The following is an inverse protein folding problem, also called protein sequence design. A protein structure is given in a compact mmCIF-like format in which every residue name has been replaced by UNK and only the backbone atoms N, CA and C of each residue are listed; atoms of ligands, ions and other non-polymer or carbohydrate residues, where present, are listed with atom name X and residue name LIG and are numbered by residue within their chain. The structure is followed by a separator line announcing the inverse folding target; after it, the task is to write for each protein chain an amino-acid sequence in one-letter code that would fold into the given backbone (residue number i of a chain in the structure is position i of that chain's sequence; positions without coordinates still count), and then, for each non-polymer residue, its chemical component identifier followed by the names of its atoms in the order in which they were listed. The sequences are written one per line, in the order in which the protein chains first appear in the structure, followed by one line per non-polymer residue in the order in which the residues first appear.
data_IF_198049097271
#
_entry.id   IF_198049097271
#
_cell.length_a   1.000
_cell.length_b   1.000
_cell.length_c   1.000
_cell.angle_alpha   90.00
_cell.angle_beta   90.00
_cell.angle_gamma   90.00
#
_symmetry.space_group_name_H-M   'P 1'
#
loop_
_entity.id
_entity.type
_entity.pdbx_description
1 polymer ?
#
# COMPACT_ATOMS: atom_id res chain seq x y z
N UNK A 1 -16.96 -12.88 13.51
CA UNK A 1 -15.77 -12.86 13.15
C UNK A 1 -15.12 -14.75 13.36
N UNK A 2 -15.19 -15.64 14.05
CA UNK A 2 -14.18 -17.21 14.09
C UNK A 2 -14.74 -17.74 12.95
N UNK A 3 -16.09 -18.00 12.25
CA UNK A 3 -16.54 -18.62 10.66
C UNK A 3 -15.14 -17.95 9.44
N UNK A 4 -15.14 -16.39 9.90
CA UNK A 4 -14.31 -15.58 8.77
C UNK A 4 -12.59 -16.23 8.66
N UNK A 5 -12.23 -16.24 10.05
CA UNK A 5 -10.87 -17.21 10.43
C UNK A 5 -10.73 -18.15 10.01
N UNK A 6 -12.03 -19.19 9.87
CA UNK A 6 -11.67 -20.52 9.65
C UNK A 6 -11.49 -20.78 7.91
N UNK A 7 -12.48 -19.85 7.26
CA UNK A 7 -12.49 -19.42 5.98
C UNK A 7 -11.11 -19.05 5.47
N UNK A 8 -10.15 -17.91 6.19
CA UNK A 8 -9.17 -17.31 5.96
C UNK A 8 -7.81 -18.84 6.19
N UNK A 9 -8.24 -19.71 6.95
CA UNK A 9 -7.45 -20.62 7.11
C UNK A 9 -7.25 -21.43 6.36
N UNK A 10 -8.53 -21.95 6.13
CA UNK A 10 -8.61 -23.28 4.86
C UNK A 10 -8.00 -22.05 3.46
N UNK A 11 -8.19 -20.91 3.16
CA UNK A 11 -7.52 -20.25 2.07
C UNK A 11 -5.99 -20.39 2.13
N UNK A 12 -5.33 -20.02 3.24
CA UNK A 12 -3.99 -20.22 3.62
C UNK A 12 -3.56 -21.26 3.40
N UNK A 13 -4.09 -22.89 3.70
CA UNK A 13 -3.67 -24.24 2.96
C UNK A 13 -3.52 -24.20 1.67
N UNK A 14 -4.82 -23.66 1.27
CA UNK A 14 -4.84 -24.19 -0.49
C UNK A 14 -3.70 -23.21 -1.19
N UNK A 15 -3.45 -21.87 -0.39
CA UNK A 15 -1.97 -21.35 -1.43
C UNK A 15 -0.78 -21.79 -0.79
N UNK A 16 -0.53 -22.47 0.38
CA UNK A 16 0.43 -23.63 0.70
C UNK A 16 0.79 -24.38 -0.68
N UNK A 17 -0.39 -25.22 -0.37
CA UNK A 17 -0.46 -26.22 -1.57
C UNK A 17 0.00 -26.06 -2.78
N UNK A 18 -0.90 -24.78 -3.51
CA UNK A 18 0.06 -24.32 -4.61
C UNK A 18 1.37 -23.71 -4.63
N UNK A 19 2.19 -22.98 -3.77
CA UNK A 19 3.60 -22.95 -3.73
C UNK A 19 4.26 -24.12 -3.50
N UNK A 20 3.70 -25.17 -3.47
CA UNK A 20 4.79 -26.35 -3.13
C UNK A 20 4.14 -27.44 -4.66
N UNK A 21 3.23 -26.56 -5.41
CA UNK A 21 3.69 -27.00 -6.65
C UNK A 21 4.37 -26.92 -7.99
N UNK A 22 4.84 -27.65 -8.41
CA UNK A 22 5.80 -27.57 -9.68
C UNK A 22 5.64 -26.29 -10.71
N UNK A 23 4.00 -26.44 -11.19
CA UNK A 23 4.03 -25.32 -12.23
C UNK A 23 3.51 -23.98 -11.88
N UNK A 24 3.76 -23.67 -10.07
CA UNK A 24 4.05 -22.60 -9.51
C UNK A 24 5.30 -21.93 -9.49
N UNK A 25 6.10 -23.06 -9.40
CA UNK A 25 7.76 -22.48 -8.68
C UNK A 25 7.92 -22.50 -10.03
N UNK A 26 7.61 -23.21 -11.05
CA UNK A 26 8.21 -22.69 -12.45
C UNK A 26 7.97 -21.72 -13.41
N UNK A 27 7.01 -20.87 -12.69
CA UNK A 27 6.29 -19.72 -13.54
C UNK A 27 6.73 -18.50 -12.28
N UNK A 28 7.93 -17.71 -12.32
CA UNK A 28 7.82 -16.75 -11.23
C UNK A 28 6.99 -15.77 -11.24
N UNK A 29 6.17 -15.44 -12.19
CA UNK A 29 5.17 -14.33 -12.31
C UNK A 29 4.01 -14.72 -11.15
N UNK A 30 3.68 -16.26 -11.54
CA UNK A 30 3.07 -16.61 -10.52
C UNK A 30 3.32 -16.93 -9.14
N UNK A 31 4.50 -17.70 -9.17
CA UNK A 31 4.99 -17.44 -7.56
C UNK A 31 5.11 -16.33 -6.59
N UNK A 32 5.68 -14.91 -7.42
CA UNK A 32 4.85 -13.81 -6.54
C UNK A 32 3.97 -13.38 -6.28
N UNK A 33 2.68 -13.91 -7.01
CA UNK A 33 1.42 -13.86 -6.67
C UNK A 33 1.01 -14.18 -5.61
N UNK A 34 1.34 -15.37 -5.84
CA UNK A 34 0.66 -16.59 -4.42
C UNK A 34 1.61 -16.43 -3.49
N UNK A 35 2.97 -16.05 -3.28
CA UNK A 35 3.72 -15.97 -1.86
C UNK A 35 3.03 -14.82 -1.66
N UNK A 36 2.37 -13.75 -1.94
CA UNK A 36 2.40 -12.54 -1.52
C UNK A 36 0.75 -12.78 -1.34
N UNK A 37 -0.40 -13.42 -1.92
CA UNK A 37 -1.39 -13.62 -1.26
C UNK A 37 -1.61 -13.99 0.01
N UNK A 38 -0.16 -15.45 0.06
CA UNK A 38 -0.24 -15.88 1.19
C UNK A 38 0.08 -15.05 2.25
N UNK A 39 0.92 -14.49 1.98
CA UNK A 39 1.80 -13.18 2.98
C UNK A 39 0.42 -12.67 3.63
N UNK A 40 -0.27 -11.88 2.86
CA UNK A 40 -1.47 -11.31 3.23
C UNK A 40 -2.44 -11.81 4.03
N UNK A 41 -2.79 -13.23 3.55
CA UNK A 41 -3.22 -13.78 4.55
C UNK A 41 -3.15 -14.68 5.57
N UNK A 42 -1.75 -14.85 5.68
CA UNK A 42 -0.97 -15.20 7.08
C UNK A 42 -1.33 -13.74 8.27
N UNK A 43 -0.56 -12.16 7.62
CA UNK A 43 -1.16 -11.40 8.38
C UNK A 43 -2.30 -10.97 9.52
N UNK A 44 -3.48 -11.67 8.22
CA UNK A 44 -5.00 -11.24 8.81
C UNK A 44 -5.06 -12.54 9.93
N UNK A 45 -4.51 -13.74 9.65
CA UNK A 45 -4.71 -14.26 10.78
C UNK A 45 -3.88 -14.69 11.61
N UNK A 46 -2.56 -13.62 11.46
CA UNK A 46 -1.97 -13.61 13.14
C UNK A 46 -3.08 -12.91 13.85
N UNK A 47 -3.42 -12.19 13.69
CA UNK A 47 -4.73 -10.92 14.91
C UNK A 47 -5.70 -12.14 14.64
N UNK A 48 -6.70 -12.80 13.92
CA UNK A 48 -7.42 -13.96 14.04
C UNK A 48 -6.86 -14.34 14.94
N UNK A 49 -5.69 -15.45 15.08
CA UNK A 49 -5.64 -16.75 15.94
C UNK A 49 -5.55 -16.04 17.46
N UNK A 50 -5.18 -14.67 17.32
CA UNK A 50 -5.23 -14.00 18.89
C UNK A 50 -6.70 -13.85 19.34
N UNK A 51 -7.57 -13.16 18.15
CA UNK A 51 -9.03 -12.89 18.52
C UNK A 51 -9.70 -14.07 19.00
N UNK A 52 -9.17 -15.63 18.46
CA UNK A 52 -10.07 -16.96 18.89
C UNK A 52 -9.28 -17.67 19.76
N UNK A 53 -7.93 -16.99 20.19
CA UNK A 53 -7.62 -17.40 21.71
C UNK A 53 -8.05 -16.94 22.97
N UNK A 54 -8.80 -15.02 22.30
CA UNK A 54 -9.10 -14.35 23.54
C UNK A 54 -10.43 -15.11 24.06
N UNK A 55 -11.49 -15.46 22.31
CA UNK A 55 -12.66 -15.65 22.88
C UNK A 55 -12.67 -17.50 23.45
N UNK A 56 -12.11 -18.03 23.13
CA UNK A 56 -11.66 -19.35 23.99
C UNK A 56 -11.46 -19.03 25.44
N UNK A 57 -10.60 -18.21 25.56
CA UNK A 57 -10.32 -17.40 27.33
C UNK A 57 -11.31 -16.93 28.28
N UNK A 58 -12.13 -16.15 27.06
CA UNK A 58 -13.71 -15.70 28.00
C UNK A 58 -15.08 -16.46 28.00
N UNK A 59 -14.63 -17.48 26.95
CA UNK A 59 -15.90 -18.75 27.19
C UNK A 59 -15.58 -19.60 28.42
N UNK A 60 -14.32 -20.51 28.75
CA UNK A 60 -13.33 -20.80 29.55
C UNK A 60 -13.85 -20.05 30.99
N UNK A 61 -13.18 -18.85 31.06
CA UNK A 61 -13.52 -18.00 32.13
C UNK A 61 -15.12 -17.74 32.78
N UNK A 62 -16.18 -17.48 32.05
CA UNK A 62 -17.62 -17.39 31.68
C UNK A 62 -17.63 -18.71 32.43
N UNK A 63 -17.61 -19.75 31.97
CA UNK A 63 -17.58 -21.22 32.33
C UNK A 63 -17.18 -21.66 33.97
N UNK A 64 -16.07 -21.56 34.65
CA UNK A 64 -15.60 -21.14 35.79
C UNK A 64 -16.19 -20.66 36.48
N UNK A 65 -16.86 -19.65 35.94
CA UNK A 65 -17.72 -18.60 36.73
C UNK A 65 -18.77 -18.95 36.98
N UNK A 66 -19.84 -19.79 36.25
CA UNK A 66 -21.08 -20.67 36.67
C UNK A 66 -20.86 -21.88 36.97
N UNK A 67 -19.74 -22.40 37.39
CA UNK A 67 -19.38 -23.88 37.87
C UNK A 67 -19.42 -22.72 39.11
N UNK A 68 -20.00 -22.84 40.15
CA UNK A 68 -19.96 -22.53 41.82
C UNK A 68 -18.99 -23.54 42.57
N UNK A 69 -18.41 -24.47 41.91
CA UNK A 69 -17.69 -25.37 42.72
C UNK A 69 -16.21 -25.11 43.44
N UNK A 70 -15.97 -23.69 42.86
CA UNK A 70 -14.68 -23.20 43.63
C UNK A 70 -14.22 -21.80 43.44
N UNK A 71 -14.70 -20.96 45.19
CA UNK A 71 -15.11 -19.59 44.55
C UNK A 71 -13.78 -19.04 44.51
N UNK A 72 -12.73 -19.19 44.93
CA UNK A 72 -11.34 -18.72 44.56
C UNK A 72 -11.31 -18.54 43.50
N UNK A 73 -11.10 -19.65 42.56
CA UNK A 73 -11.31 -19.52 41.57
C UNK A 73 -11.95 -18.69 40.47
N UNK A 74 -13.52 -19.11 40.77
CA UNK A 74 -14.28 -17.97 40.09
C UNK A 74 -13.96 -16.14 40.78
N UNK A 75 -13.69 -16.29 41.79
CA UNK A 75 -13.18 -14.58 41.56
C UNK A 75 -11.94 -14.15 40.93
N UNK A 76 -10.70 -15.10 40.60
CA UNK A 76 -10.13 -15.18 39.81
C UNK A 76 -10.55 -14.80 38.51
N UNK A 77 -11.19 -15.70 37.93
CA UNK A 77 -12.12 -15.73 36.55
C UNK A 77 -12.70 -14.18 36.17
N UNK A 78 -13.54 -13.83 37.14
CA UNK A 78 -14.03 -12.72 37.06
C UNK A 78 -13.31 -10.93 37.02
N UNK A 79 -12.11 -11.74 37.45
CA UNK A 79 -11.25 -10.25 37.78
C UNK A 79 -10.30 -10.28 36.31
N UNK A 80 -10.41 -11.42 35.31
CA UNK A 80 -9.63 -11.35 34.29
C UNK A 80 -10.71 -10.66 33.36
N UNK A 81 -12.21 -11.06 33.34
CA UNK A 81 -12.91 -10.87 32.39
C UNK A 81 -13.05 -9.53 31.77
N UNK A 82 -12.93 -8.58 32.15
CA UNK A 82 -12.97 -7.42 32.03
C UNK A 82 -11.59 -6.23 31.50
N UNK A 83 -10.79 -7.50 31.66
CA UNK A 83 -9.34 -7.69 30.56
C UNK A 83 -9.43 -7.89 28.85
N UNK A 84 -10.09 -9.38 29.37
CA UNK A 84 -10.23 -10.08 28.01
C UNK A 84 -11.15 -9.33 27.22
N UNK A 85 -12.51 -9.06 27.49
CA UNK A 85 -13.24 -7.92 26.56
C UNK A 85 -12.63 -6.76 26.06
N UNK A 86 -11.69 -6.34 27.09
CA UNK A 86 -11.37 -4.74 26.49
C UNK A 86 -10.68 -5.21 24.91
N UNK A 87 -9.32 -6.12 25.29
CA UNK A 87 -8.43 -7.04 24.75
C UNK A 87 -8.94 -7.69 23.00
N UNK A 88 -10.33 -8.24 23.73
CA UNK A 88 -11.30 -9.08 22.27
C UNK A 88 -11.87 -7.61 21.78
N UNK A 89 -12.46 -6.81 22.15
CA UNK A 89 -12.84 -5.44 21.75
C UNK A 89 -11.47 -5.11 20.70
N UNK A 90 -10.33 -4.52 20.89
CA UNK A 90 -9.33 -4.07 20.29
C UNK A 90 -9.36 -5.16 19.13
N UNK A 91 -8.38 -6.48 19.35
CA UNK A 91 -8.61 -7.38 18.38
C UNK A 91 -9.79 -7.35 17.53
N UNK A 92 -10.69 -7.30 17.70
CA UNK A 92 -11.42 -7.47 16.53
C UNK A 92 -12.20 -5.62 15.72
N UNK A 93 -11.75 -4.75 16.60
CA UNK A 93 -11.58 -3.54 15.65
C UNK A 93 -10.04 -3.88 14.38
N UNK A 94 -8.83 -3.95 15.30
CA UNK A 94 -7.91 -4.29 14.24
C UNK A 94 -8.16 -5.73 13.69
N UNK A 95 -9.07 -6.44 13.41
CA UNK A 95 -8.97 -7.53 12.63
C UNK A 95 -10.23 -7.28 11.21
N UNK A 96 -11.10 -6.49 11.88
CA UNK A 96 -12.40 -5.58 11.09
C UNK A 96 -11.42 -4.31 9.63
N UNK A 97 -10.66 -3.83 10.27
CA UNK A 97 -9.47 -2.84 9.60
C UNK A 97 -9.16 -3.98 8.36
N UNK A 98 -7.79 -5.22 8.94
CA UNK A 98 -7.40 -6.14 8.38
C UNK A 98 -8.01 -6.54 7.13
N UNK A 99 -9.78 -6.93 7.79
CA UNK A 99 -10.50 -7.84 6.35
C UNK A 99 -11.04 -6.71 5.46
N UNK A 100 -10.79 -5.30 5.50
CA UNK A 100 -11.22 -4.36 4.34
C UNK A 100 -10.15 -4.73 2.62
N UNK A 101 -11.01 -5.07 1.78
CA UNK A 101 -10.27 -5.06 0.80
C UNK A 101 -9.33 -4.07 0.29
N UNK A 102 -8.00 -4.73 -0.02
CA UNK A 102 -7.10 -3.82 -0.16
C UNK A 102 -7.18 -3.66 -1.52
N UNK A 103 -6.94 -2.32 -2.44
CA UNK A 103 -6.84 -1.82 -3.97
C UNK A 103 -5.68 -2.82 -4.29
N UNK A 104 -5.80 -3.69 -5.60
CA UNK A 104 -4.94 -4.99 -5.86
C UNK A 104 -3.46 -4.34 -6.77
N UNK A 105 -3.41 -2.86 -6.54
CA UNK A 105 -2.44 -1.87 -6.62
C UNK A 105 -1.90 -1.33 -5.47
N UNK A 106 -2.59 -1.36 -4.41
CA UNK A 106 -1.81 -0.76 -3.35
C UNK A 106 -0.15 -1.33 -3.24
N UNK A 107 0.13 -2.19 -3.39
CA UNK A 107 1.19 -3.39 -3.23
C UNK A 107 2.01 -3.10 -4.42
N UNK A 108 2.27 -2.17 -5.13
CA UNK A 108 2.71 -1.83 -6.21
C UNK A 108 3.51 -0.93 -5.73
N UNK A 109 4.78 -1.06 -6.69
CA UNK A 109 5.61 0.34 -6.74
C UNK A 109 4.99 1.86 -7.41
N UNK A 110 5.73 2.93 -7.50
CA UNK A 110 4.73 3.61 -7.72
C UNK A 110 5.49 5.13 -8.78
N UNK A 111 5.27 5.36 -9.63
CA UNK A 111 5.33 6.68 -10.48
C UNK A 111 4.73 8.27 -9.65
N UNK A 112 5.68 8.60 -9.59
CA UNK A 112 5.69 9.75 -8.94
C UNK A 112 5.86 11.38 -9.82
N UNK A 113 5.02 11.76 -10.08
CA UNK A 113 5.07 12.92 -11.05
C UNK A 113 4.76 14.41 -10.39
N UNK A 114 5.63 15.27 -9.96
CA UNK A 114 5.39 15.94 -9.57
C UNK A 114 6.42 17.73 -10.56
N UNK A 115 5.28 18.77 -10.34
CA UNK A 115 4.69 19.63 -11.25
C UNK A 115 4.78 20.90 -10.57
N UNK A 116 5.55 21.99 -10.96
CA UNK A 116 5.61 22.95 -10.63
C UNK A 116 3.98 23.74 -11.59
N UNK A 117 3.03 24.25 -10.45
CA UNK A 117 1.87 25.10 -10.43
C UNK A 117 1.95 26.47 -10.82
N UNK A 118 0.86 27.21 -10.30
CA UNK A 118 1.49 28.57 -10.32
C UNK A 118 2.32 28.93 -9.12
N UNK A 119 3.20 30.14 -9.65
CA UNK A 119 3.67 30.73 -8.58
C UNK A 119 5.19 30.82 -9.11
N UNK A 120 5.39 30.35 -10.50
CA UNK A 120 6.44 30.44 -11.58
C UNK A 120 7.76 29.91 -10.64
N UNK A 121 8.96 30.48 -10.47
CA UNK A 121 10.44 29.91 -9.95
C UNK A 121 10.00 29.61 -8.77
N UNK A 122 9.13 30.12 -7.82
CA UNK A 122 9.15 29.92 -6.56
C UNK A 122 7.88 28.19 -6.41
N UNK A 123 7.42 28.45 -7.14
CA UNK A 123 6.65 26.75 -7.26
C UNK A 123 7.93 25.69 -7.92
N UNK A 124 8.55 26.40 -8.71
CA UNK A 124 9.61 25.16 -9.06
C UNK A 124 10.44 24.93 -7.55
N UNK A 125 11.17 25.27 -6.97
CA UNK A 125 11.71 25.20 -5.71
C UNK A 125 10.60 24.84 -4.76
N UNK A 126 9.28 24.97 -4.99
CA UNK A 126 8.19 24.17 -3.72
C UNK A 126 8.57 22.68 -4.57
N UNK A 127 8.41 22.37 -6.14
CA UNK A 127 8.79 21.35 -6.42
C UNK A 127 9.84 20.39 -5.89
N UNK A 128 10.72 21.02 -5.64
CA UNK A 128 11.98 20.56 -5.22
C UNK A 128 12.31 20.55 -3.78
N UNK A 129 11.51 21.09 -3.10
CA UNK A 129 11.11 21.19 -2.10
C UNK A 129 10.06 19.72 -1.65
N UNK A 130 9.01 19.46 -2.36
CA UNK A 130 8.70 18.14 -2.61
C UNK A 130 9.22 16.63 -2.54
N UNK A 131 9.87 16.86 -4.20
CA UNK A 131 10.65 15.53 -4.34
C UNK A 131 11.84 15.40 -2.94
N UNK A 132 12.26 16.28 -2.83
CA UNK A 132 13.15 15.70 -1.33
C UNK A 132 12.48 15.24 -0.29
N UNK A 133 11.55 15.96 0.08
CA UNK A 133 10.62 15.30 1.20
C UNK A 133 9.99 13.91 0.71
N UNK A 134 9.56 13.75 -0.52
CA UNK A 134 9.65 12.23 -0.81
C UNK A 134 10.33 11.12 -0.51
N UNK A 135 11.47 12.08 -1.21
CA UNK A 135 12.87 11.05 -1.20
C UNK A 135 13.01 10.50 0.06
N UNK A 136 13.14 11.40 1.28
CA UNK A 136 13.26 11.04 2.48
C UNK A 136 12.52 10.49 2.80
N UNK A 137 11.24 10.47 2.69
CA UNK A 137 9.89 9.62 3.32
C UNK A 137 10.41 8.42 2.51
N UNK A 138 10.95 8.01 1.35
CA UNK A 138 10.64 6.74 0.67
C UNK A 138 12.05 5.91 1.54
N UNK A 139 13.58 6.98 1.55
CA UNK A 139 14.57 6.60 2.38
C UNK A 139 14.11 5.77 3.71
N UNK A 140 12.78 6.81 4.74
CA UNK A 140 12.93 6.33 5.96
C UNK A 140 11.93 4.80 5.97
N UNK A 141 11.16 4.76 4.97
CA UNK A 141 10.35 3.30 4.40
C UNK A 141 11.45 2.41 4.49
N UNK A 142 12.57 2.27 3.73
CA UNK A 142 13.55 1.61 3.37
C UNK A 142 13.53 1.02 1.71
N UNK A 143 12.76 2.07 1.00
CA UNK A 143 12.21 2.29 -0.35
C UNK A 143 13.25 2.84 -1.08
N UNK A 144 13.55 2.51 -2.70
CA UNK A 144 14.66 2.81 -3.10
C UNK A 144 13.92 3.92 -4.68
N UNK A 145 14.54 5.07 -4.60
CA UNK A 145 14.00 5.91 -5.71
C UNK A 145 14.67 5.99 -6.89
N UNK A 146 14.29 5.83 -7.59
CA UNK A 146 15.24 5.82 -9.24
C UNK A 146 14.10 7.57 -10.30
N UNK A 147 15.20 8.40 -10.64
CA UNK A 147 14.74 9.38 -11.21
C UNK A 147 14.52 8.95 -12.66
N UNK A 148 13.38 8.95 -13.40
CA UNK A 148 12.88 8.70 -14.76
C UNK A 148 13.06 9.31 -15.66
N UNK A 149 12.25 11.14 -15.15
CA UNK A 149 13.49 12.34 -16.09
C UNK A 149 12.85 13.64 -14.77
N UNK A 150 13.35 14.43 -15.58
CA UNK A 150 13.65 15.81 -14.91
C UNK A 150 13.41 17.08 -15.94
N UNK A 151 12.95 17.71 -15.72
CA UNK A 151 12.99 19.63 -15.83
C UNK A 151 13.69 20.47 -15.19
N UNK A 152 14.67 20.44 -15.22
CA UNK A 152 15.35 21.62 -13.62
C UNK A 152 15.47 22.85 -14.04
N UNK A 153 15.02 24.12 -13.14
CA UNK A 153 15.37 25.46 -13.41
C UNK A 153 16.63 26.21 -12.88
N UNK A 154 16.76 26.95 -14.08
CA UNK A 154 18.16 27.62 -13.91
C UNK A 154 18.17 28.41 -11.81
N UNK A 155 17.09 28.44 -11.52
CA UNK A 155 17.10 29.06 -9.41
C UNK A 155 16.97 27.33 -8.75
N UNK A 156 17.46 26.53 -9.50
CA UNK A 156 17.64 25.19 -8.32
C UNK A 156 16.23 24.31 -8.25
N UNK A 157 15.12 24.66 -9.00
CA UNK A 157 13.84 24.60 -8.70
C UNK A 157 13.49 22.88 -9.78
N UNK A 158 12.56 22.62 -10.25
CA UNK A 158 11.88 21.35 -11.32
C UNK A 158 10.52 22.00 -11.85
N UNK A 159 10.59 22.27 -12.87
CA UNK A 159 9.22 22.62 -13.88
C UNK A 159 8.59 21.19 -13.62
N UNK A 160 9.31 19.82 -13.79
CA UNK A 160 8.79 18.76 -13.31
C UNK A 160 9.76 17.76 -13.17
N UNK A 161 9.18 16.85 -12.32
CA UNK A 161 10.11 15.79 -12.02
C UNK A 161 9.60 13.91 -12.09
N UNK A 162 10.02 13.33 -12.59
CA UNK A 162 9.58 12.30 -12.45
C UNK A 162 9.85 11.10 -11.84
N UNK A 163 9.39 10.02 -10.68
CA UNK A 163 10.63 9.36 -9.93
C UNK A 163 9.88 8.23 -9.78
N UNK A 164 10.19 7.05 -10.07
CA UNK A 164 10.24 5.74 -9.81
C UNK A 164 10.42 5.40 -8.52
N UNK A 165 9.11 4.72 -7.64
CA UNK A 165 9.60 4.53 -5.70
C UNK A 165 9.26 3.04 -5.83
N UNK A 166 9.98 2.36 -6.11
CA UNK A 166 10.61 1.00 -5.56
C UNK A 166 10.45 0.56 -4.38
N UNK A 167 9.06 -0.01 -3.84
CA UNK A 167 8.90 -0.61 -2.47
C UNK A 167 7.65 -1.14 -2.37
N UNK A 168 7.65 -2.27 -1.55
CA UNK A 168 6.46 -2.89 -1.15
C UNK A 168 5.68 -2.05 -0.63
N UNK A 169 4.10 -2.12 -0.95
CA UNK A 169 3.06 -1.29 -0.59
C UNK A 169 3.38 0.57 -1.21
N UNK A 170 4.25 1.00 -2.07
CA UNK A 170 4.41 2.15 -2.26
C UNK A 170 3.39 2.87 -2.94
N UNK A 171 2.74 2.39 -3.49
CA UNK A 171 1.61 2.91 -4.02
C UNK A 171 0.29 3.06 -2.86
N UNK A 172 0.05 2.22 -2.43
CA UNK A 172 -0.97 2.04 -1.55
C UNK A 172 -1.07 3.31 0.02
N UNK A 173 0.62 3.37 -0.08
CA UNK A 173 0.47 4.24 1.20
C UNK A 173 0.47 6.37 0.08
N UNK A 174 1.48 6.45 -0.51
CA UNK A 174 1.34 6.90 -1.58
C UNK A 174 0.35 7.87 -2.37
N UNK A 175 -0.80 6.71 -2.65
CA UNK A 175 -2.15 7.15 -3.77
C UNK A 175 -2.84 8.21 -2.51
N UNK A 176 -2.59 9.02 -1.48
CA UNK A 176 -3.43 9.85 -1.26
C UNK A 176 -2.79 10.84 -1.20
N UNK A 177 -1.66 11.47 -1.46
CA UNK A 177 -0.21 12.29 -2.18
C UNK A 177 -0.50 12.93 -3.16
N UNK A 178 -1.76 12.42 -4.05
CA UNK A 178 -1.87 12.89 -5.76
C UNK A 178 -3.13 14.26 -5.62
N UNK A 179 -2.65 15.00 -6.01
CA UNK A 179 -3.90 16.46 -5.69
C UNK A 179 -2.68 17.82 -5.99
N UNK A 180 -3.38 18.84 -5.75
CA UNK A 180 -2.61 20.15 -5.64
C UNK A 180 -2.34 20.41 -4.16
N UNK A 181 -0.68 21.17 -4.05
CA UNK A 181 -0.18 21.10 -2.60
C UNK A 181 0.29 22.67 -2.75
N UNK A 182 -0.41 23.30 -1.53
CA UNK A 182 -0.41 24.93 -1.56
C UNK A 182 1.02 25.02 -0.75
N UNK A 183 1.44 26.14 -1.02
CA UNK A 183 2.75 26.92 -0.05
C UNK A 183 2.15 28.14 -0.07
N UNK A 184 2.64 28.81 1.03
CA UNK A 184 2.32 30.65 1.67
C UNK A 184 3.63 30.70 2.23
N UNK A 185 4.91 31.56 1.83
CA UNK A 185 6.37 32.06 2.33
C UNK A 185 6.76 33.31 1.67
N UNK A 186 7.42 34.10 1.85
CA UNK A 186 8.05 34.72 1.55
C UNK A 186 9.20 34.26 0.54
N UNK A 187 9.52 34.42 -0.95
CA UNK A 187 9.94 33.50 -1.78
C UNK A 187 11.48 33.99 -2.00
N UNK A 188 12.38 32.95 -2.39
CA UNK A 188 14.17 33.47 -2.45
C UNK A 188 14.11 34.69 -3.50
N UNK A 189 13.19 34.88 -4.49
CA UNK A 189 12.96 35.59 -5.57
C UNK A 189 12.29 37.23 -4.85
N UNK A 190 11.60 36.85 -4.10
CA UNK A 190 11.42 38.08 -3.47
C UNK A 190 11.82 39.08 -2.71
N UNK A 191 11.99 40.49 -3.11
CA UNK A 191 12.89 41.61 -2.51
C UNK A 191 12.07 42.31 -1.14
N UNK A 192 10.77 41.98 -1.23
CA UNK A 192 10.16 43.11 -0.34
C UNK A 192 9.70 42.02 0.87
N UNK A 193 9.93 41.29 0.60
CA UNK A 193 9.54 40.31 1.83
C UNK A 193 7.58 40.35 1.91
N UNK A 194 7.10 40.21 0.87
CA UNK A 194 5.63 39.94 0.88
C UNK A 194 6.05 38.27 0.63
N UNK A 195 4.38 37.50 1.46
CA UNK A 195 4.12 36.61 1.50
C UNK A 195 3.31 36.02 0.00
N UNK A 196 4.44 35.35 -0.79
CA UNK A 196 3.23 34.61 -1.77
C UNK A 196 2.31 33.50 -1.63
N UNK A 197 1.42 32.83 -2.25
CA UNK A 197 0.67 31.87 -2.44
C UNK A 197 1.22 31.22 -3.69
N UNK A 198 1.98 29.71 -3.64
CA UNK A 198 2.62 28.97 -4.67
C UNK A 198 1.73 27.56 -5.07
N UNK A 199 1.99 27.10 -5.79
CA UNK A 199 1.20 25.74 -5.88
C UNK A 199 1.93 24.84 -6.53
N UNK A 200 1.97 23.11 -6.37
CA UNK A 200 3.05 22.38 -7.19
C UNK A 200 1.46 21.16 -7.06
N UNK A 201 1.46 20.53 -8.29
CA UNK A 201 0.77 19.35 -8.53
C UNK A 201 1.58 17.91 -8.61
N UNK A 202 0.90 16.77 -7.68
CA UNK A 202 1.73 15.68 -7.31
C UNK A 202 0.42 14.50 -8.04
N UNK A 203 1.20 13.83 -9.31
CA UNK A 203 0.53 12.72 -9.34
C UNK A 203 1.14 11.40 -9.26
N UNK A 204 0.48 10.19 -8.86
CA UNK A 204 0.64 9.62 -8.11
C UNK A 204 0.27 7.97 -9.23
N UNK A 205 1.04 7.47 -9.39
CA UNK A 205 0.43 6.08 -10.41
C UNK A 205 1.26 4.61 -10.02
N UNK A 206 0.34 3.98 -9.91
CA UNK A 206 0.83 2.34 -9.88
C UNK A 206 1.82 2.52 -11.17
N UNK A 207 2.40 1.42 -10.58
CA UNK A 207 3.62 0.66 -11.67
C UNK A 207 2.86 -0.11 -12.85
N UNK A 208 2.45 0.09 -14.15
CA UNK A 208 1.88 -0.57 -14.89
C UNK A 208 2.49 -1.84 -15.08
N UNK A 209 2.11 -3.22 -15.36
CA UNK A 209 2.67 -4.16 -15.43
C UNK A 209 3.04 -4.44 -17.32
N UNK A 210 4.16 -4.57 -17.55
CA UNK A 210 4.20 -4.74 -19.19
C UNK A 210 3.46 -6.76 -19.77
N UNK A 211 2.22 -5.72 -20.18
CA UNK A 211 1.70 -6.52 -20.80
C UNK A 211 2.44 -7.14 -22.01
N UNK A 212 2.75 -8.55 -22.79
CA UNK A 212 2.66 -9.05 -23.67
C UNK A 212 1.68 -8.90 -24.53
N UNK A 213 1.78 -8.33 -25.80
CA UNK A 213 0.56 -8.50 -26.22
C UNK A 213 1.16 -9.28 -27.47
N UNK A 214 0.63 -10.61 -27.61
CA UNK A 214 0.76 -11.18 -28.61
C UNK A 214 0.00 -11.24 -29.74
N UNK A 215 0.15 -10.42 -31.04
CA UNK A 215 -0.03 -10.06 -32.27
C UNK A 215 -0.93 -11.13 -32.86
N UNK A 216 -2.13 -11.64 -32.59
CA UNK A 216 -2.89 -13.00 -33.48
C UNK A 216 -2.55 -12.42 -34.85
N UNK A 217 -1.72 -12.93 -35.88
CA UNK A 217 -1.89 -12.60 -37.25
C UNK A 217 -3.28 -13.41 -38.11
N UNK A 218 -4.23 -13.93 -37.71
CA UNK A 218 -5.33 -13.73 -38.11
C UNK A 218 -6.30 -12.62 -37.86
N UNK A 219 -5.92 -11.68 -37.03
CA UNK A 219 -6.70 -10.31 -36.95
C UNK A 219 -6.12 -9.24 -37.72
N UNK A 220 -5.00 -9.55 -38.23
CA UNK A 220 -3.94 -8.50 -39.39
C UNK A 220 -5.05 -8.76 -40.91
N UNK A 221 -5.59 -7.74 -41.04
CA UNK A 221 -5.66 -7.98 -42.38
C UNK A 221 -4.33 -7.06 -42.93
N UNK A 222 -4.27 -7.89 -43.87
CA UNK A 222 -2.88 -7.41 -44.57
C UNK A 222 -3.01 -7.52 -46.21
N UNK A 223 -3.26 -6.23 -46.71
CA UNK A 223 -3.08 -5.45 -47.61
C UNK A 223 -2.09 -5.21 -48.23
N UNK A 224 -1.93 -5.90 -49.39
CA UNK A 224 -0.10 -5.24 -50.26
C UNK A 224 -0.47 -4.60 -51.49
N UNK A 225 0.62 -3.52 -51.60
CA UNK A 225 0.23 -2.31 -52.76
C UNK A 225 1.78 -2.13 -53.01
N UNK A 226 1.63 -1.74 -54.44
CA UNK A 226 2.97 -1.20 -55.19
C UNK A 226 3.37 -0.40 -54.58
N UNK A 227 4.47 -0.12 -54.47
CA UNK A 227 5.08 0.85 -53.56
C UNK A 227 4.94 2.69 -54.57
N UNK A 228 4.61 3.78 -54.00
CA UNK A 228 4.57 4.62 -55.20
C UNK A 228 5.70 5.62 -55.04
N UNK A 229 6.55 5.86 -55.79
CA UNK A 229 7.53 6.05 -56.46
C UNK A 229 8.22 5.95 -57.44
N UNK A 230 8.95 6.77 -58.38
CA UNK A 230 9.79 6.78 -59.68
C UNK A 230 10.57 5.92 -59.76
#
# INVERSE_FOLDING_TARGET
MLAVIDKLEAKLAELSDQLASPEVINDLKKLRKISKQHRDVSEILEVGRRYRKISRQLEDNEQICRDDSDKELAELARSELDDLYTEMESAEKELKLLLIPRDPNDSKNTVMEIRAGTGGDEAALFAADMYRMYTRFADAMGWRTDILSSHPTGVGGFKEIIVLVVGDGAYGKLKYESGVHRVQRVPVTESSGRIHTSAASVAVLPEAEEIDIAINPNELKIDVFRSSGP
#
